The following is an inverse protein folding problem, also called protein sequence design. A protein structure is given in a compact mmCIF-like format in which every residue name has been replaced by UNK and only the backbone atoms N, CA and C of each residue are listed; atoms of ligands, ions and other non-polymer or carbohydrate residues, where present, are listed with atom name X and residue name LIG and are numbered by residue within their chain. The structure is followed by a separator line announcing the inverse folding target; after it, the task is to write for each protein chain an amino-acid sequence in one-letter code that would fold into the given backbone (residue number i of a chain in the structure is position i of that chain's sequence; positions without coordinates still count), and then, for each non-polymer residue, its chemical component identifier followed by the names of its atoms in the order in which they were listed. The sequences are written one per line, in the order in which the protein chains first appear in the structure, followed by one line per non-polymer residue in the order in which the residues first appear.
data_IF_215045378187
#
_entry.id   IF_215045378187
#
_cell.length_a   1.000
_cell.length_b   1.000
_cell.length_c   1.000
_cell.angle_alpha   90.00
_cell.angle_beta   90.00
_cell.angle_gamma   90.00
#
_symmetry.space_group_name_H-M   'P 1'
#
loop_
_entity.id
_entity.type
_entity.pdbx_description
1 polymer ?
#
# COMPACT_ATOMS: atom_id res chain seq x y z
N UNK A 1 9.76 -58.39 3.10
CA UNK A 1 9.38 -57.79 3.79
C UNK A 1 9.32 -55.94 3.79
N UNK A 2 7.96 -55.06 4.48
CA UNK A 2 7.60 -53.80 3.51
C UNK A 2 8.57 -52.73 4.30
N UNK A 3 8.48 -51.66 3.59
CA UNK A 3 8.21 -50.22 3.61
C UNK A 3 8.46 -49.57 4.94
N UNK A 4 7.33 -50.55 5.69
CA UNK A 4 6.79 -49.83 6.98
C UNK A 4 8.14 -50.73 8.07
N UNK A 5 8.51 -51.86 7.36
CA UNK A 5 9.55 -52.12 9.17
C UNK A 5 10.95 -51.37 8.37
N UNK A 6 11.57 -50.90 7.20
CA UNK A 6 12.60 -49.95 7.09
C UNK A 6 12.32 -48.56 7.74
N UNK A 7 10.77 -48.13 7.64
CA UNK A 7 10.74 -46.92 9.00
C UNK A 7 10.47 -46.87 10.38
N UNK A 8 10.01 -48.20 10.81
CA UNK A 8 10.44 -48.46 12.11
C UNK A 8 11.46 -48.66 12.84
N UNK A 9 12.60 -49.23 11.81
CA UNK A 9 13.61 -49.54 12.36
C UNK A 9 14.75 -48.20 12.34
N UNK A 10 14.70 -47.32 11.16
CA UNK A 10 15.56 -46.17 11.26
C UNK A 10 15.02 -44.83 11.82
N UNK A 11 14.60 -45.15 12.82
CA UNK A 11 13.96 -44.19 14.28
C UNK A 11 14.09 -43.16 13.90
N UNK A 12 13.44 -42.38 12.54
CA UNK A 12 13.49 -40.94 11.95
C UNK A 12 11.44 -40.69 11.89
N UNK A 13 11.34 -39.64 12.33
CA UNK A 13 9.86 -39.05 11.88
C UNK A 13 9.63 -39.02 10.28
N UNK A 14 9.05 -40.41 9.88
CA UNK A 14 8.87 -40.66 8.58
C UNK A 14 8.01 -39.08 7.91
N UNK A 15 8.25 -38.22 7.09
CA UNK A 15 7.34 -37.04 6.72
C UNK A 15 7.44 -36.94 5.26
N UNK A 16 6.13 -37.11 4.48
CA UNK A 16 6.14 -37.20 2.93
C UNK A 16 6.58 -35.95 2.57
N UNK A 17 7.82 -35.93 1.08
CA UNK A 17 7.83 -35.18 0.67
C UNK A 17 7.49 -33.86 0.05
N UNK A 18 6.12 -34.23 -0.47
CA UNK A 18 5.45 -33.13 -0.29
C UNK A 18 4.80 -32.57 0.15
N UNK A 19 4.90 -33.23 1.85
CA UNK A 19 4.37 -32.05 2.70
C UNK A 19 5.15 -31.05 3.57
N UNK A 20 6.72 -31.00 2.92
CA UNK A 20 7.71 -29.89 3.45
C UNK A 20 7.38 -29.03 1.74
N UNK A 21 6.57 -29.51 0.98
CA UNK A 21 6.56 -28.21 -0.18
C UNK A 21 5.56 -27.44 0.24
N UNK A 22 4.63 -27.91 1.17
CA UNK A 22 3.57 -26.80 1.22
C UNK A 22 4.30 -26.29 2.65
N UNK A 23 4.96 -26.51 3.58
CA UNK A 23 5.83 -25.75 4.57
C UNK A 23 6.38 -24.33 4.00
N UNK A 24 7.40 -24.92 2.59
CA UNK A 24 7.89 -24.27 1.86
C UNK A 24 7.23 -22.99 1.22
N UNK A 25 5.53 -23.19 0.98
CA UNK A 25 4.83 -22.03 0.35
C UNK A 25 4.36 -21.13 1.21
N UNK A 26 4.35 -21.79 2.30
CA UNK A 26 4.05 -20.69 4.07
C UNK A 26 4.75 -19.54 4.33
N UNK A 27 6.53 -20.18 4.50
CA UNK A 27 7.22 -19.14 4.87
C UNK A 27 8.01 -18.26 3.14
N UNK A 28 7.91 -16.68 3.80
CA UNK A 28 7.99 -16.14 2.57
C UNK A 28 9.56 -16.09 2.70
N UNK A 29 10.23 -16.16 1.11
CA UNK A 29 11.36 -16.41 0.50
C UNK A 29 11.83 -14.68 1.01
N UNK A 30 13.54 -14.72 0.26
CA UNK A 30 14.65 -13.78 -0.15
C UNK A 30 13.81 -13.30 -2.05
N UNK A 31 13.11 -14.14 -2.43
CA UNK A 31 12.85 -13.83 -3.80
C UNK A 31 11.28 -13.54 -4.16
N UNK A 32 10.24 -13.77 -2.83
CA UNK A 32 9.01 -13.52 -2.53
C UNK A 32 8.68 -11.58 -3.05
N UNK A 33 8.10 -11.43 -3.77
CA UNK A 33 8.11 -9.87 -3.89
C UNK A 33 6.73 -9.76 -2.71
N UNK A 34 7.72 -9.25 -1.87
CA UNK A 34 6.92 -8.49 -0.95
C UNK A 34 6.84 -7.02 -1.12
N UNK A 35 5.26 -6.98 -2.04
CA UNK A 35 4.46 -5.96 -2.11
C UNK A 35 4.79 -4.69 -1.10
N UNK A 36 5.83 -4.67 -0.67
CA UNK A 36 5.91 -3.22 0.09
C UNK A 36 5.73 -1.66 0.01
N UNK A 37 5.15 -1.96 -1.25
CA UNK A 37 4.48 -0.60 -1.45
C UNK A 37 3.19 -1.14 -1.70
N UNK A 38 2.50 -1.14 -0.12
CA UNK A 38 1.10 -0.36 -0.29
C UNK A 38 0.46 1.27 -1.37
N UNK A 39 0.35 0.67 -2.43
CA UNK A 39 0.51 2.06 -3.38
C UNK A 39 0.03 3.08 -2.33
N UNK A 40 0.52 4.11 -1.55
CA UNK A 40 -0.40 5.18 -1.41
C UNK A 40 -1.21 6.05 -2.34
N UNK A 41 -1.21 5.27 -3.08
CA UNK A 41 -1.85 6.54 -4.21
C UNK A 41 -3.63 6.32 -3.90
N UNK A 42 -3.81 7.48 -3.68
CA UNK A 42 -5.14 8.01 -2.86
C UNK A 42 -5.90 8.93 -4.25
N UNK A 43 -7.44 8.57 -4.29
CA UNK A 43 -8.43 9.08 -4.61
C UNK A 43 -8.69 10.58 -4.36
N UNK A 44 -7.83 11.59 -4.82
CA UNK A 44 -8.81 12.75 -4.14
C UNK A 44 -9.83 13.41 -5.04
N UNK A 45 -10.88 14.09 -4.59
CA UNK A 45 -11.99 14.56 -5.25
C UNK A 45 -11.49 16.21 -5.26
N UNK A 46 -11.47 17.01 -6.64
CA UNK A 46 -11.11 17.81 -6.80
C UNK A 46 -11.66 19.12 -6.68
N UNK A 47 -11.66 20.02 -6.20
CA UNK A 47 -12.39 21.00 -5.66
C UNK A 47 -12.96 21.88 -7.14
N UNK A 48 -12.03 21.99 -7.70
CA UNK A 48 -12.43 22.41 -9.09
C UNK A 48 -11.57 21.97 -10.15
N UNK A 49 -12.40 21.90 -11.02
CA UNK A 49 -11.73 21.12 -12.62
C UNK A 49 -10.59 21.78 -13.08
N UNK A 50 -9.53 20.91 -13.15
CA UNK A 50 -7.89 21.42 -13.70
C UNK A 50 -7.31 22.32 -12.85
N UNK A 51 -7.58 22.09 -11.29
CA UNK A 51 -6.72 22.98 -11.01
C UNK A 51 -5.63 22.29 -9.85
N UNK A 52 -5.45 20.73 -10.85
CA UNK A 52 -4.14 19.91 -10.43
C UNK A 52 -3.75 19.99 -11.38
N UNK A 53 -2.47 19.76 -11.73
CA UNK A 53 -1.04 19.00 -12.88
C UNK A 53 -0.79 18.02 -12.90
N UNK A 54 -0.98 17.21 -13.76
CA UNK A 54 -0.12 16.06 -13.46
C UNK A 54 1.24 15.93 -13.00
N UNK A 55 2.01 15.46 -12.84
CA UNK A 55 3.59 15.59 -11.68
C UNK A 55 3.80 16.81 -10.86
N UNK A 56 2.94 17.33 -10.70
CA UNK A 56 2.49 18.37 -8.98
C UNK A 56 2.83 18.24 -8.09
N UNK A 57 3.80 18.50 -7.89
CA UNK A 57 3.99 18.51 -6.19
C UNK A 57 3.10 19.18 -5.13
N UNK A 58 2.18 18.44 -3.97
CA UNK A 58 0.97 19.13 -3.43
C UNK A 58 1.47 18.30 -1.77
N UNK A 59 1.13 19.22 -1.15
CA UNK A 59 1.14 19.20 0.42
C UNK A 59 -0.51 18.39 0.73
N UNK A 60 -0.41 17.74 1.51
CA UNK A 60 -1.56 16.74 1.75
C UNK A 60 -1.19 17.38 4.00
N UNK A 61 -2.47 17.55 3.85
CA UNK A 61 -2.83 18.43 5.20
C UNK A 61 -3.83 17.40 5.97
N UNK A 62 -3.74 16.81 7.31
CA UNK A 62 -5.25 16.30 8.03
C UNK A 62 -5.85 17.48 8.70
N UNK A 63 -7.12 17.40 8.10
CA UNK A 63 -8.17 18.42 9.09
C UNK A 63 -9.18 17.61 9.67
N UNK A 64 -9.10 16.91 10.47
CA UNK A 64 -10.27 16.11 11.70
C UNK A 64 -9.75 14.82 10.91
N UNK A 65 -11.17 14.56 10.31
CA UNK A 65 -11.57 13.06 9.68
C UNK A 65 -10.94 13.30 8.45
N UNK A 66 -10.68 14.21 7.58
CA UNK A 66 -10.55 14.46 5.92
C UNK A 66 -8.90 14.67 6.23
N UNK A 67 -8.67 14.01 4.83
CA UNK A 67 -7.08 14.45 4.18
C UNK A 67 -7.65 15.67 3.39
N UNK A 68 -6.96 16.87 3.10
CA UNK A 68 -6.77 17.95 2.19
C UNK A 68 -5.97 18.32 1.49
N UNK A 69 -5.82 18.54 0.77
CA UNK A 69 -4.45 18.83 -0.87
C UNK A 69 -4.65 19.89 -1.10
N UNK A 70 -2.93 20.37 -0.90
CA UNK A 70 -2.81 21.92 -1.24
C UNK A 70 -1.72 21.80 -2.55
N UNK A 71 -1.72 22.44 -3.15
CA UNK A 71 -1.11 22.90 -4.42
C UNK A 71 -0.62 24.87 -4.02
N UNK A 72 0.33 24.80 -3.45
CA UNK A 72 1.14 25.91 -2.48
C UNK A 72 -0.25 26.58 -1.52
N UNK A 73 -0.60 27.63 -1.60
CA UNK A 73 -1.57 28.29 -0.57
C UNK A 73 -3.04 27.82 -1.27
N UNK A 74 -3.13 27.12 -2.02
CA UNK A 74 -4.51 27.01 -2.49
C UNK A 74 -4.87 25.59 -2.42
N UNK A 75 -5.91 25.15 -1.29
CA UNK A 75 -6.73 23.94 -1.38
C UNK A 75 -7.37 23.54 -2.92
N UNK A 76 -6.98 22.49 -3.70
CA UNK A 76 -7.00 21.94 -4.77
C UNK A 76 -7.81 20.26 -4.25
N UNK A 77 -7.75 19.87 -4.14
CA UNK A 77 -8.68 18.75 -3.46
C UNK A 77 -9.21 18.56 -2.54
N UNK A 78 -10.09 17.35 -1.71
CA UNK A 78 -10.11 16.42 -0.51
C UNK A 78 -10.34 15.36 -1.29
N UNK A 79 -9.46 14.25 -0.06
CA UNK A 79 -9.40 12.97 0.21
C UNK A 79 -10.66 12.52 1.02
N UNK A 80 -11.75 12.24 1.17
CA UNK A 80 -12.92 11.57 2.21
C UNK A 80 -12.09 10.49 2.70
N UNK A 81 -12.24 9.83 3.74
CA UNK A 81 -11.85 8.50 4.21
C UNK A 81 -10.75 7.85 3.63
N UNK A 82 -10.01 8.24 4.08
CA UNK A 82 -8.25 8.00 3.60
C UNK A 82 -8.38 6.75 4.81
N UNK A 83 -7.20 5.87 3.73
CA UNK A 83 -6.99 4.92 4.72
C UNK A 83 -6.02 4.61 6.46
N UNK A 84 -6.25 4.29 7.38
CA UNK A 84 -5.49 4.49 8.74
C UNK A 84 -4.21 4.47 8.19
N UNK A 85 -3.90 3.74 7.31
CA UNK A 85 -1.93 3.53 6.92
C UNK A 85 -1.60 4.97 6.44
N UNK A 86 -2.50 5.43 5.31
CA UNK A 86 -2.12 6.90 5.24
C UNK A 86 -2.10 7.79 6.31
N UNK A 87 -3.37 7.74 6.58
CA UNK A 87 -3.57 9.01 8.31
C UNK A 87 -2.44 8.86 8.66
N UNK A 88 -1.85 7.81 9.63
CA UNK A 88 -0.91 7.36 10.26
C UNK A 88 0.08 8.22 9.81
N UNK A 89 0.45 7.72 8.27
CA UNK A 89 1.84 8.05 7.51
C UNK A 89 1.89 10.05 7.59
N UNK A 90 0.83 10.33 7.81
CA UNK A 90 0.61 12.36 7.58
C UNK A 90 0.85 12.45 9.07
N UNK A 91 0.19 11.98 10.13
CA UNK A 91 0.26 11.65 11.29
C UNK A 91 1.54 11.99 12.24
N UNK A 92 2.67 11.01 11.76
CA UNK A 92 3.88 10.90 11.91
C UNK A 92 4.67 12.13 11.38
N UNK A 93 4.10 12.67 10.31
CA UNK A 93 4.67 13.57 10.07
C UNK A 93 4.22 15.00 10.03
N UNK A 94 3.79 15.25 11.11
CA UNK A 94 2.89 16.14 12.15
C UNK A 94 1.91 16.76 11.23
N UNK A 95 1.52 15.92 11.08
CA UNK A 95 -0.26 15.95 9.95
C UNK A 95 -0.02 16.87 9.19
N UNK A 96 1.20 16.57 8.37
CA UNK A 96 1.31 17.51 7.22
C UNK A 96 2.75 16.38 5.89
N UNK A 97 2.01 16.05 4.75
CA UNK A 97 2.59 15.40 3.75
C UNK A 97 3.07 15.31 2.74
N UNK A 98 4.37 15.80 1.99
CA UNK A 98 4.25 15.95 0.24
C UNK A 98 4.09 14.64 -0.51
N UNK A 99 3.61 14.89 -1.36
CA UNK A 99 2.83 14.22 -2.36
C UNK A 99 3.11 14.57 -3.64
N UNK A 100 2.68 13.70 -4.82
CA UNK A 100 2.56 13.83 -5.70
C UNK A 100 1.39 13.68 -6.74
N UNK A 101 1.02 14.57 -8.05
CA UNK A 101 -0.40 14.23 -8.13
C UNK A 101 0.21 13.13 -9.32
N UNK A 102 0.03 11.74 -9.81
CA UNK A 102 0.55 10.75 -10.45
C UNK A 102 -0.50 10.67 -11.98
N UNK A 103 -1.70 10.89 -11.74
CA UNK A 103 -2.66 11.06 -12.67
C UNK A 103 -4.12 11.90 -12.39
N UNK A 104 -4.18 12.64 -13.34
CA UNK A 104 -5.85 13.11 -13.25
C UNK A 104 -6.36 12.65 -14.21
N UNK A 105 -8.01 12.76 -13.32
CA UNK A 105 -8.92 12.20 -14.20
C UNK A 105 -9.30 12.64 -15.34
N UNK A 106 -10.18 11.68 -16.61
CA UNK A 106 -10.34 12.42 -17.52
C UNK A 106 -11.46 13.61 -18.06
N UNK A 107 -12.30 14.04 -16.76
CA UNK A 107 -13.27 14.70 -16.22
C UNK A 107 -13.09 15.68 -15.44
N UNK A 108 -12.03 15.84 -15.08
CA UNK A 108 -11.08 16.49 -14.43
C UNK A 108 -11.53 16.95 -12.67
N UNK A 109 -12.34 15.37 -12.52
CA UNK A 109 -13.27 15.59 -11.29
C UNK A 109 -12.62 14.52 -9.98
N UNK A 110 -11.51 14.11 -10.02
CA UNK A 110 -10.53 13.37 -9.33
C UNK A 110 -8.94 13.72 -9.82
N UNK A 111 -8.72 13.10 -8.82
CA UNK A 111 -6.84 12.47 -9.22
C UNK A 111 -6.60 11.44 -8.38
N UNK A 112 -5.44 10.90 -8.95
CA UNK A 112 -4.73 9.74 -8.15
C UNK A 112 -3.27 10.70 -7.53
N UNK A 113 -3.36 10.61 -6.27
CA UNK A 113 -2.14 11.17 -5.09
C UNK A 113 -1.52 10.21 -4.75
N UNK A 114 -0.05 10.12 -5.06
CA UNK A 114 1.02 9.59 -4.23
C UNK A 114 1.67 9.63 -3.32
N UNK A 115 1.63 9.65 -1.95
CA UNK A 115 2.27 10.40 -1.34
C UNK A 115 4.02 10.09 -1.20
N UNK A 116 4.96 10.68 -1.26
CA UNK A 116 6.45 10.80 -0.95
C UNK A 116 6.89 10.15 0.26
#
# INVERSE_FOLDING_TARGET
MGIEFIRNASGKPYTKRWARGIDRIRTPTLMDVSMSEESRTLTAKLTAKGAACQGATVLIQSKGADLVVFDGLRQVASIPNAPPSVRAAVDARQGMAPAVVERVGILGATAEIKLK
#
